data_IF_701170759648
#
_entry.id   IF_701170759648
#
_cell.length_a   1.000
_cell.length_b   1.000
_cell.length_c   1.000
_cell.angle_alpha   90.00
_cell.angle_beta   90.00
_cell.angle_gamma   90.00
#
_symmetry.space_group_name_H-M   'P 1'
#
loop_
_entity.id
_entity.type
_entity.pdbx_description
1 polymer ?
#
# COMPACT_ATOMS: atom_id res chain seq x y z
N UNK A 1 56.75 -40.59 110.67
CA UNK A 1 56.84 -40.52 109.23
C UNK A 1 58.35 -40.09 109.14
N UNK A 2 59.38 -40.34 108.70
CA UNK A 2 60.39 -39.45 108.29
C UNK A 2 60.12 -38.76 107.28
N UNK A 3 60.90 -37.63 106.72
CA UNK A 3 61.21 -36.66 105.72
C UNK A 3 61.58 -37.87 104.32
N UNK A 4 62.39 -38.84 104.51
CA UNK A 4 62.46 -39.98 103.48
C UNK A 4 61.10 -41.15 103.45
N UNK A 5 60.50 -41.36 104.08
CA UNK A 5 59.04 -42.43 104.31
C UNK A 5 58.40 -41.64 103.32
N UNK A 6 58.20 -40.10 103.22
CA UNK A 6 57.07 -39.21 102.61
C UNK A 6 57.90 -39.00 101.43
N UNK A 7 58.98 -38.78 100.81
CA UNK A 7 59.56 -38.90 99.72
C UNK A 7 59.12 -40.36 99.01
N UNK A 8 59.26 -41.40 99.63
CA UNK A 8 59.06 -43.16 98.95
C UNK A 8 57.69 -42.75 98.86
N UNK A 9 56.47 -42.16 99.96
CA UNK A 9 55.08 -42.42 99.82
C UNK A 9 54.76 -41.65 98.54
N UNK A 10 55.19 -40.20 98.00
CA UNK A 10 55.04 -39.42 96.80
C UNK A 10 55.83 -40.07 96.06
N UNK A 11 56.82 -41.08 95.72
CA UNK A 11 57.17 -41.22 94.36
C UNK A 11 56.25 -42.63 94.35
N UNK A 12 56.13 -43.39 94.99
CA UNK A 12 55.09 -44.38 94.35
C UNK A 12 53.84 -44.18 94.23
N UNK A 13 53.54 -43.07 94.60
CA UNK A 13 51.92 -42.27 94.06
C UNK A 13 52.18 -41.77 92.87
N UNK A 14 53.42 -40.97 93.02
CA UNK A 14 53.21 -40.27 91.48
C UNK A 14 53.49 -41.24 90.49
N UNK A 15 54.37 -42.16 90.79
CA UNK A 15 54.40 -43.44 89.89
C UNK A 15 53.06 -44.32 89.78
N UNK A 16 52.08 -44.33 90.38
CA UNK A 16 50.80 -44.34 90.36
C UNK A 16 50.09 -43.85 89.14
N UNK A 17 50.37 -42.54 89.05
CA UNK A 17 49.48 -41.62 88.37
C UNK A 17 50.03 -41.74 87.02
N UNK A 18 51.31 -41.28 86.80
CA UNK A 18 52.32 -41.61 85.76
C UNK A 18 51.71 -43.17 84.85
N UNK A 19 51.10 -44.41 85.50
CA UNK A 19 50.82 -45.73 85.57
C UNK A 19 49.15 -45.94 84.76
N UNK A 20 48.86 -44.89 85.38
CA UNK A 20 47.14 -44.37 85.35
C UNK A 20 47.15 -43.59 84.06
N UNK A 21 47.88 -42.59 83.88
CA UNK A 21 47.83 -41.68 82.92
C UNK A 21 48.37 -42.36 81.54
N UNK A 22 49.49 -43.02 81.50
CA UNK A 22 50.06 -44.15 80.83
C UNK A 22 48.34 -45.01 80.03
N UNK A 23 48.35 -45.73 81.46
CA UNK A 23 47.11 -46.51 80.92
C UNK A 23 45.48 -45.61 80.26
N UNK A 24 45.81 -44.57 80.61
CA UNK A 24 44.36 -43.79 79.80
C UNK A 24 44.83 -43.31 78.29
N UNK A 25 46.00 -43.15 77.94
CA UNK A 25 46.09 -42.77 76.85
C UNK A 25 46.71 -43.92 75.80
N UNK A 26 46.53 -45.30 76.59
CA UNK A 26 46.76 -46.61 75.73
C UNK A 26 45.23 -47.04 75.63
N UNK A 27 44.29 -46.71 76.42
CA UNK A 27 42.57 -46.89 76.56
C UNK A 27 42.29 -45.33 75.59
N UNK A 28 42.80 -44.69 75.62
CA UNK A 28 42.28 -43.92 74.39
C UNK A 28 43.24 -43.70 72.95
N UNK A 29 43.84 -44.05 72.73
CA UNK A 29 44.73 -44.89 71.52
C UNK A 29 44.55 -46.07 71.60
N UNK A 30 43.04 -46.82 71.70
CA UNK A 30 42.10 -47.36 71.21
C UNK A 30 41.53 -46.75 69.99
N UNK A 31 42.82 -46.00 69.11
CA UNK A 31 42.82 -45.51 67.84
C UNK A 31 41.15 -45.77 67.56
N UNK A 32 40.60 -44.87 66.90
CA UNK A 32 39.37 -45.60 66.49
C UNK A 32 39.80 -46.80 64.88
N UNK A 33 39.02 -47.63 65.32
CA UNK A 33 39.23 -49.02 64.53
C UNK A 33 39.35 -48.56 63.28
N UNK A 34 40.58 -48.70 62.28
CA UNK A 34 41.06 -48.73 61.20
C UNK A 34 40.17 -48.77 60.34
N UNK A 35 39.26 -49.84 60.41
CA UNK A 35 37.82 -50.22 59.21
C UNK A 35 37.17 -49.66 59.10
N UNK A 36 36.56 -48.68 60.51
CA UNK A 36 35.67 -47.42 61.17
C UNK A 36 35.97 -46.38 59.96
N UNK A 37 37.77 -46.13 59.65
CA UNK A 37 37.94 -44.64 59.44
C UNK A 37 38.04 -45.32 57.94
N UNK A 38 38.76 -46.65 57.42
CA UNK A 38 38.88 -46.51 55.72
C UNK A 38 37.02 -46.50 55.41
N UNK A 39 35.98 -46.80 56.28
CA UNK A 39 34.46 -46.91 55.92
C UNK A 39 34.14 -45.61 56.01
N UNK A 40 34.68 -44.58 56.97
CA UNK A 40 33.99 -43.67 56.64
C UNK A 40 34.62 -42.70 55.48
N UNK A 41 35.93 -42.79 55.23
CA UNK A 41 36.30 -42.26 54.01
C UNK A 41 35.99 -43.07 52.92
N UNK A 42 35.47 -43.70 52.91
CA UNK A 42 34.38 -44.63 51.49
C UNK A 42 33.39 -43.91 51.76
N UNK A 43 32.76 -43.84 52.76
CA UNK A 43 31.50 -42.86 52.93
C UNK A 43 31.41 -41.14 51.95
N UNK A 44 32.68 -40.93 52.71
CA UNK A 44 33.09 -39.60 52.25
C UNK A 44 33.15 -39.47 50.67
N UNK A 45 34.10 -40.49 50.50
CA UNK A 45 34.15 -40.63 48.59
C UNK A 45 33.22 -40.55 47.91
N UNK A 46 32.02 -41.31 48.74
CA UNK A 46 30.71 -41.94 47.79
C UNK A 46 29.98 -40.62 47.91
N UNK A 47 29.88 -39.86 49.62
CA UNK A 47 28.74 -39.11 49.14
C UNK A 47 29.12 -37.38 48.82
N UNK A 48 30.61 -37.43 48.39
CA UNK A 48 31.29 -36.24 47.59
C UNK A 48 31.05 -36.29 45.90
N UNK A 49 30.81 -37.48 45.74
CA UNK A 49 30.73 -38.09 44.15
C UNK A 49 29.05 -37.96 43.98
N UNK A 50 28.58 -38.43 45.09
CA UNK A 50 26.93 -37.95 44.92
C UNK A 50 26.86 -36.82 45.05
N UNK A 51 27.03 -35.82 45.57
CA UNK A 51 27.02 -34.41 45.63
C UNK A 51 27.70 -33.70 44.55
N UNK A 52 28.46 -34.27 44.03
CA UNK A 52 28.92 -34.21 42.48
C UNK A 52 27.86 -34.13 41.48
N UNK A 53 27.15 -35.19 41.44
CA UNK A 53 26.41 -35.73 40.21
C UNK A 53 24.83 -35.08 40.26
N UNK A 54 24.48 -34.51 41.73
CA UNK A 54 23.63 -33.87 41.97
C UNK A 54 23.73 -32.57 41.40
N UNK A 55 25.01 -31.68 41.74
CA UNK A 55 24.92 -30.60 41.91
C UNK A 55 24.81 -30.00 39.92
N UNK A 56 25.80 -31.34 39.13
CA UNK A 56 25.27 -31.62 37.50
C UNK A 56 24.04 -31.52 36.67
N UNK A 57 23.61 -32.38 37.78
CA UNK A 57 21.89 -32.64 37.35
C UNK A 57 21.14 -31.13 37.33
N UNK A 58 21.18 -30.61 38.81
CA UNK A 58 20.82 -29.25 39.29
C UNK A 58 21.21 -28.20 38.22
N UNK A 59 22.22 -28.26 38.12
CA UNK A 59 22.80 -27.13 36.98
C UNK A 59 22.07 -27.19 35.26
N UNK A 60 22.07 -28.71 35.05
CA UNK A 60 21.38 -28.81 33.62
C UNK A 60 19.56 -28.61 33.54
N UNK A 61 19.14 -28.51 34.88
CA UNK A 61 18.05 -28.73 35.22
C UNK A 61 17.49 -27.80 35.35
N UNK A 62 18.37 -26.49 35.71
CA UNK A 62 18.61 -24.81 35.89
C UNK A 62 18.36 -24.49 34.59
N UNK A 63 19.14 -24.83 33.15
CA UNK A 63 19.31 -24.39 32.32
C UNK A 63 18.55 -24.95 30.93
N UNK A 64 17.85 -26.62 31.22
CA UNK A 64 16.43 -26.44 30.77
C UNK A 64 15.31 -25.50 31.12
N UNK A 65 15.03 -25.15 32.07
CA UNK A 65 13.72 -24.17 32.85
C UNK A 65 14.34 -23.06 32.19
N UNK A 66 15.82 -21.99 31.91
CA UNK A 66 15.98 -20.95 31.49
C UNK A 66 15.75 -21.05 29.67
N UNK A 67 15.42 -22.05 29.45
CA UNK A 67 15.27 -22.30 27.75
C UNK A 67 14.59 -22.35 27.51
N UNK A 68 13.26 -23.19 28.54
CA UNK A 68 12.03 -23.14 28.28
C UNK A 68 11.18 -21.86 28.44
N UNK A 69 11.58 -20.77 29.82
CA UNK A 69 11.57 -19.64 29.47
C UNK A 69 11.64 -18.63 28.58
N UNK A 70 12.79 -18.95 27.90
CA UNK A 70 13.19 -18.33 26.51
C UNK A 70 12.05 -18.13 25.53
N UNK A 71 11.78 -19.65 25.58
CA UNK A 71 11.12 -19.97 24.31
C UNK A 71 9.72 -19.87 24.20
N UNK A 72 8.84 -19.41 25.55
CA UNK A 72 7.66 -18.90 26.26
C UNK A 72 7.63 -17.40 25.75
N UNK A 73 8.50 -16.81 26.59
CA UNK A 73 8.98 -15.58 25.76
C UNK A 73 9.10 -15.32 24.42
N UNK A 74 9.36 -16.07 23.54
CA UNK A 74 9.47 -15.82 21.84
C UNK A 74 8.16 -16.05 21.45
N UNK A 75 7.58 -17.03 21.87
CA UNK A 75 5.97 -17.82 21.74
C UNK A 75 5.06 -16.30 21.87
N UNK A 76 5.19 -15.78 23.47
CA UNK A 76 4.22 -14.79 23.42
C UNK A 76 4.74 -13.12 22.30
N UNK A 77 5.58 -13.21 21.79
CA UNK A 77 6.03 -12.04 21.06
C UNK A 77 5.63 -12.18 20.05
N UNK A 78 5.69 -13.69 19.44
CA UNK A 78 5.40 -13.96 18.06
C UNK A 78 3.74 -14.04 17.86
N UNK A 79 3.16 -13.90 19.29
CA UNK A 79 1.25 -13.99 18.95
C UNK A 79 0.65 -12.64 19.19
N UNK A 80 1.75 -11.72 19.58
CA UNK A 80 1.91 -10.33 19.54
C UNK A 80 1.73 -9.52 17.94
N UNK A 81 2.83 -9.84 17.64
CA UNK A 81 3.19 -9.60 15.87
C UNK A 81 2.20 -10.50 15.04
N UNK A 82 1.64 -11.49 15.15
CA UNK A 82 0.76 -12.20 14.85
C UNK A 82 -0.77 -11.41 14.61
N UNK A 83 -1.15 -11.17 15.73
CA UNK A 83 -2.15 -9.90 16.24
C UNK A 83 -2.28 -8.71 15.48
N UNK A 84 -0.66 -8.72 15.44
CA UNK A 84 -1.11 -6.91 15.11
C UNK A 84 -1.00 -6.69 13.65
N UNK A 85 -0.30 -7.97 12.91
CA UNK A 85 -0.21 -8.16 11.25
C UNK A 85 -1.73 -8.54 11.10
N UNK A 86 -2.87 -9.17 11.91
CA UNK A 86 -3.81 -9.76 11.27
C UNK A 86 -4.64 -8.56 11.69
N UNK A 87 -4.52 -7.84 12.44
CA UNK A 87 -5.25 -5.79 12.37
C UNK A 87 -4.78 -5.34 11.04
N UNK A 88 -3.56 -5.01 10.79
CA UNK A 88 -3.54 -4.36 9.64
C UNK A 88 -3.82 -5.30 8.63
N UNK A 89 -4.03 -6.40 8.44
CA UNK A 89 -4.92 -7.21 7.22
C UNK A 89 -6.19 -6.89 6.84
N UNK A 90 -6.85 -6.88 8.33
CA UNK A 90 -7.80 -6.44 8.91
C UNK A 90 -8.45 -5.11 7.97
N UNK A 91 -7.63 -4.30 8.48
CA UNK A 91 -7.76 -2.62 8.02
C UNK A 91 -7.45 -2.43 6.48
N UNK A 92 -6.57 -2.98 5.95
CA UNK A 92 -6.37 -3.05 4.73
C UNK A 92 -7.36 -3.40 3.74
N UNK A 93 -7.86 -4.99 4.41
CA UNK A 93 -9.36 -5.35 3.51
C UNK A 93 -10.51 -4.70 3.82
N UNK A 94 -10.66 -3.95 4.41
CA UNK A 94 -12.36 -3.03 4.90
C UNK A 94 -11.53 -1.87 3.47
N UNK A 95 -10.37 -0.95 3.71
CA UNK A 95 -10.05 -0.12 2.75
C UNK A 95 -10.68 -0.22 1.07
N UNK A 96 -9.90 -1.36 0.85
CA UNK A 96 -9.51 -2.08 -0.71
C UNK A 96 -11.00 -2.76 -0.69
N UNK A 97 -11.96 -2.82 0.35
CA UNK A 97 -13.42 -3.23 -0.18
C UNK A 97 -14.22 -1.55 -0.29
N UNK A 98 -13.70 -0.49 0.24
CA UNK A 98 -14.38 0.60 0.23
C UNK A 98 -14.34 1.48 -1.31
N UNK A 99 -12.74 0.82 -1.63
CA UNK A 99 -12.74 1.70 -3.15
C UNK A 99 -13.17 0.31 -4.48
N UNK A 100 -13.52 -0.83 -3.72
CA UNK A 100 -14.23 -1.21 -4.72
C UNK A 100 -15.53 -1.17 -4.84
N UNK A 101 -16.24 -0.89 -4.15
CA UNK A 101 -17.60 -0.36 -4.13
C UNK A 101 -18.00 0.97 -4.20
N UNK A 102 -17.16 1.99 -4.30
CA UNK A 102 -16.44 3.16 -4.92
C UNK A 102 -16.73 2.98 -6.76
N UNK A 103 -15.90 2.63 -7.25
CA UNK A 103 -15.42 1.70 -8.64
C UNK A 103 -16.23 1.04 -9.26
N UNK A 104 -17.24 0.70 -8.04
CA UNK A 104 -18.14 -0.41 -8.54
C UNK A 104 -19.55 1.11 -9.17
N UNK A 105 -19.73 1.74 -8.48
CA UNK A 105 -20.65 3.56 -8.36
C UNK A 105 -19.99 3.93 -9.73
N UNK A 106 -18.86 4.07 -9.85
CA UNK A 106 -18.29 5.06 -11.01
C UNK A 106 -18.78 4.19 -12.03
N UNK A 107 -18.50 2.70 -12.81
CA UNK A 107 -18.52 2.28 -13.64
C UNK A 107 -20.02 2.21 -13.54
N UNK A 108 -20.73 2.19 -13.04
CA UNK A 108 -22.48 2.06 -13.10
C UNK A 108 -22.57 3.32 -13.81
N UNK A 109 -22.02 4.15 -12.86
CA UNK A 109 -22.78 6.02 -13.37
C UNK A 109 -22.26 6.09 -15.07
N UNK A 110 -20.87 5.73 -15.05
CA UNK A 110 -20.10 6.03 -16.67
C UNK A 110 -21.17 4.97 -17.52
N UNK A 111 -21.16 4.05 -17.17
CA UNK A 111 -22.04 3.22 -18.13
C UNK A 111 -23.26 3.54 -18.57
N UNK A 112 -24.13 3.96 -17.58
CA UNK A 112 -25.55 5.28 -17.82
C UNK A 112 -25.03 6.13 -18.33
N UNK A 113 -23.66 7.40 -17.95
CA UNK A 113 -23.69 8.27 -19.03
C UNK A 113 -23.35 8.17 -20.58
N UNK A 114 -22.89 6.88 -20.44
CA UNK A 114 -22.07 6.32 -22.08
C UNK A 114 -23.43 5.96 -23.33
N UNK A 115 -24.65 5.20 -22.54
CA UNK A 115 -25.70 4.81 -22.57
C UNK A 115 -26.58 5.95 -22.91
N UNK A 116 -26.70 7.21 -22.17
CA UNK A 116 -27.53 8.09 -22.85
C UNK A 116 -26.93 8.90 -23.83
N UNK A 117 -25.43 8.77 -23.65
CA UNK A 117 -24.67 9.57 -24.97
C UNK A 117 -25.41 8.86 -26.42
N UNK A 118 -25.17 7.29 -26.20
CA UNK A 118 -25.72 6.78 -27.66
C UNK A 118 -27.03 7.44 -28.06
N UNK A 119 -27.71 7.28 -27.03
CA UNK A 119 -29.46 7.46 -27.47
C UNK A 119 -29.29 9.14 -27.94
N UNK A 120 -28.44 10.27 -27.24
CA UNK A 120 -28.76 11.08 -27.67
C UNK A 120 -28.12 11.76 -28.90
N UNK A 121 -27.05 10.62 -29.49
CA UNK A 121 -26.38 11.14 -30.81
C UNK A 121 -26.90 9.94 -31.64
N UNK A 122 -28.02 9.57 -31.33
CA UNK A 122 -28.86 8.35 -32.67
C UNK A 122 -29.00 9.27 -33.86
N UNK A 123 -29.27 9.27 -35.09
CA UNK A 123 -29.60 9.94 -36.08
C UNK A 123 -31.05 10.61 -36.13
N UNK A 124 -31.51 11.79 -36.51
CA UNK A 124 -32.89 11.68 -36.73
C UNK A 124 -33.35 11.01 -37.79
N UNK A 125 -34.65 10.40 -37.80
CA UNK A 125 -35.82 9.70 -38.53
C UNK A 125 -35.55 10.23 -39.53
N UNK A 126 -35.52 11.96 -40.06
CA UNK A 126 -35.01 12.54 -41.37
C UNK A 126 -33.86 13.25 -42.16
N UNK A 127 -32.74 12.53 -41.38
CA UNK A 127 -31.34 12.68 -41.45
C UNK A 127 -31.13 12.52 -42.69
N UNK A 128 -30.19 12.66 -43.95
CA UNK A 128 -30.30 12.76 -45.41
C UNK A 128 -28.80 11.70 -44.94
N UNK A 129 -28.54 10.55 -46.04
CA UNK A 129 -27.52 9.51 -45.92
C UNK A 129 -26.29 10.26 -46.33
N UNK A 130 -25.75 11.28 -46.66
CA UNK A 130 -24.76 12.02 -47.08
C UNK A 130 -24.33 12.36 -45.67
N UNK A 131 -25.39 13.20 -44.72
CA UNK A 131 -24.92 13.63 -43.94
C UNK A 131 -24.79 12.62 -42.41
N UNK A 132 -25.45 11.41 -42.32
CA UNK A 132 -25.56 10.30 -41.97
C UNK A 132 -23.86 9.21 -42.09
N UNK A 133 -23.33 9.81 -43.15
CA UNK A 133 -22.73 9.08 -44.11
C UNK A 133 -21.01 9.68 -42.82
N UNK A 134 -21.15 10.97 -42.58
CA UNK A 134 -19.77 11.71 -41.43
C UNK A 134 -20.00 11.01 -40.43
N UNK A 135 -18.11 11.22 -40.15
CA UNK A 135 -17.95 9.94 -39.08
C UNK A 135 -17.27 10.79 -38.08
N UNK A 136 -16.85 12.25 -38.51
CA UNK A 136 -15.84 12.91 -37.52
C UNK A 136 -16.80 14.55 -37.55
N UNK A 137 -16.27 14.76 -37.03
CA UNK A 137 -16.92 16.58 -36.35
C UNK A 137 -15.76 17.31 -37.48
N UNK A 138 -14.77 17.11 -37.81
CA UNK A 138 -13.98 17.81 -38.74
C UNK A 138 -14.78 17.51 -39.98
N UNK A 139 -15.11 16.07 -40.64
CA UNK A 139 -16.56 15.85 -42.15
C UNK A 139 -17.07 16.65 -41.62
N UNK A 140 -17.78 16.94 -40.49
CA UNK A 140 -18.99 17.84 -40.54
C UNK A 140 -19.40 19.35 -40.51
N UNK A 141 -18.14 19.58 -40.25
CA UNK A 141 -17.11 20.92 -40.44
C UNK A 141 -17.36 21.45 -41.79
N UNK A 142 -16.30 20.69 -42.55
CA UNK A 142 -15.52 20.55 -44.19
C UNK A 142 -17.62 20.49 -44.46
N UNK A 143 -18.16 19.82 -44.59
CA UNK A 143 -19.37 19.51 -45.08
C UNK A 143 -20.25 21.01 -45.23
N UNK A 144 -20.16 21.56 -43.56
CA UNK A 144 -21.18 22.52 -43.61
C UNK A 144 -20.32 23.98 -44.78
N UNK A 145 -19.30 24.38 -44.30
CA UNK A 145 -18.27 24.74 -45.32
C UNK A 145 -18.36 24.90 -46.91
N UNK A 146 -18.86 23.82 -47.21
CA UNK A 146 -19.06 23.32 -48.79
C UNK A 146 -20.64 23.77 -48.79
N UNK A 147 -21.44 23.55 -48.17
CA UNK A 147 -23.03 24.34 -47.92
C UNK A 147 -23.09 25.85 -48.42
N UNK A 148 -21.91 26.43 -47.06
CA UNK A 148 -21.91 27.72 -47.37
C UNK A 148 -21.54 28.18 -48.46
N UNK A 149 -20.63 27.82 -49.10
CA UNK A 149 -19.94 27.80 -50.83
C UNK A 149 -20.53 28.02 -51.77
N UNK A 150 -21.86 26.59 -51.80
CA UNK A 150 -22.83 26.26 -52.94
C UNK A 150 -23.83 27.21 -52.46
N UNK A 151 -24.29 27.39 -51.32
CA UNK A 151 -25.46 28.62 -51.72
C UNK A 151 -25.06 29.95 -51.59
N UNK A 152 -23.90 30.73 -51.60
CA UNK A 152 -23.20 31.83 -52.01
C UNK A 152 -23.19 31.58 -53.46
N UNK A 153 -22.91 30.46 -54.32
CA UNK A 153 -22.98 30.33 -55.76
C UNK A 153 -24.44 30.72 -55.91
N UNK A 154 -25.22 29.79 -55.45
CA UNK A 154 -26.93 29.87 -55.70
C UNK A 154 -27.53 30.91 -56.00
N UNK A 155 -27.18 31.73 -55.09
CA UNK A 155 -27.78 33.52 -54.85
C UNK A 155 -27.50 33.92 -55.76
N UNK A 156 -25.81 34.13 -56.25
CA UNK A 156 -24.90 34.50 -57.31
C UNK A 156 -25.84 34.50 -58.27
N UNK A 157 -26.21 33.32 -58.83
CA UNK A 157 -26.53 32.50 -60.41
C UNK A 157 -28.14 32.79 -60.42
N UNK A 158 -28.79 32.98 -59.30
CA UNK A 158 -30.43 33.34 -59.14
C UNK A 158 -30.78 34.98 -59.12
N UNK A 159 -29.56 35.41 -58.79
CA UNK A 159 -28.96 37.41 -59.03
C UNK A 159 -28.96 37.43 -60.60
N UNK A 160 -27.85 37.40 -61.10
CA UNK A 160 -27.09 37.06 -62.85
C UNK A 160 -28.50 36.31 -63.42
N UNK A 161 -29.33 35.50 -63.31
CA UNK A 161 -30.59 34.96 -64.12
C UNK A 161 -31.68 36.18 -63.77
N UNK A 162 -32.02 36.90 -62.62
CA UNK A 162 -33.18 37.59 -62.39
C UNK A 162 -32.72 38.88 -63.52
N UNK A 163 -31.28 39.42 -63.32
CA UNK A 163 -30.87 40.40 -63.81
C UNK A 163 -30.96 40.26 -65.34
N UNK A 164 -30.68 39.18 -65.92
CA UNK A 164 -30.41 38.61 -67.11
C UNK A 164 -32.16 39.03 -67.92
N UNK A 165 -33.04 38.34 -67.34
CA UNK A 165 -34.16 38.33 -67.53
C UNK A 165 -34.93 39.73 -66.96
N UNK A 166 -34.64 40.60 -66.71
CA UNK A 166 -35.29 41.72 -66.63
C UNK A 166 -34.59 43.16 -67.66
N UNK A 167 -33.26 42.83 -67.76
CA UNK A 167 -32.69 43.73 -69.24
C UNK A 167 -33.39 42.83 -70.37
N UNK A 168 -33.73 41.54 -70.46
CA UNK A 168 -34.51 41.14 -71.75
C UNK A 168 -36.34 42.14 -71.95
N UNK A 169 -36.44 42.91 -70.81
CA UNK A 169 -37.68 43.49 -71.12
C UNK A 169 -37.55 45.06 -70.86
N UNK A 170 -35.98 45.19 -70.16
CA UNK A 170 -35.96 46.69 -70.01
C UNK A 170 -34.62 46.89 -70.68
N UNK A 171 -34.14 47.30 -71.77
CA UNK A 171 -32.62 47.24 -72.68
C UNK A 171 -31.87 48.56 -71.97
N UNK A 172 -32.59 49.17 -70.76
CA UNK A 172 -31.57 50.46 -70.57
C UNK A 172 -31.56 50.19 -68.52
N UNK A 173 -31.65 48.85 -68.32
CA UNK A 173 -31.61 48.42 -67.32
C UNK A 173 -30.47 49.15 -67.02
N UNK A 174 -29.69 49.56 -65.39
CA UNK A 174 -28.68 50.01 -64.97
C UNK A 174 -28.11 49.25 -63.56
N UNK A 175 -27.61 48.19 -63.59
CA UNK A 175 -27.28 47.01 -62.35
C UNK A 175 -25.70 47.72 -61.99
N UNK A 176 -25.09 48.47 -62.14
CA UNK A 176 -23.74 49.08 -61.73
C UNK A 176 -24.07 49.39 -60.07
N UNK A 177 -23.53 48.42 -59.53
CA UNK A 177 -23.67 49.13 -58.00
C UNK A 177 -24.64 48.08 -57.10
N UNK A 178 -25.36 46.80 -57.74
CA UNK A 178 -26.30 46.22 -57.58
C UNK A 178 -25.53 44.91 -57.32
N UNK A 179 -26.25 44.11 -56.71
CA UNK A 179 -25.44 42.83 -56.17
C UNK A 179 -26.99 41.81 -55.43
N UNK A 180 -26.50 40.74 -55.62
CA UNK A 180 -27.58 39.58 -54.65
C UNK A 180 -27.92 39.66 -53.17
N UNK A 181 -26.89 40.35 -52.43
CA UNK A 181 -26.83 40.95 -51.13
C UNK A 181 -27.66 42.07 -50.77
N UNK A 182 -27.54 43.38 -51.91
CA UNK A 182 -27.94 44.31 -51.56
C UNK A 182 -29.66 44.53 -51.66
N UNK A 183 -29.99 45.30 -51.07
CA UNK A 183 -31.18 46.29 -50.68
C UNK A 183 -31.76 47.15 -51.24
N UNK A 184 -33.15 46.88 -52.01
CA UNK A 184 -33.82 48.45 -52.10
C UNK A 184 -34.66 49.13 -50.99
N UNK A 185 -34.22 50.46 -50.26
CA UNK A 185 -35.52 50.90 -49.09
C UNK A 185 -35.19 52.37 -50.09
N UNK A 186 -36.75 52.80 -50.10
CA UNK A 186 -37.15 54.24 -50.54
C UNK A 186 -37.05 54.62 -51.58
N UNK A 187 -36.20 53.67 -52.64
CA UNK A 187 -35.90 53.81 -53.74
C UNK A 187 -34.44 53.69 -54.19
N UNK A 188 -33.63 53.63 -53.03
CA UNK A 188 -32.30 53.88 -53.29
C UNK A 188 -31.38 52.00 -52.63
N UNK A 189 -30.55 51.81 -53.83
CA UNK A 189 -29.68 50.72 -53.38
C UNK A 189 -28.84 51.18 -52.05
N UNK A 190 -28.90 49.78 -51.38
CA UNK A 190 -28.27 49.87 -49.84
C UNK A 190 -27.40 48.59 -49.77
N UNK A 191 -26.12 49.10 -49.72
CA UNK A 191 -25.57 48.05 -49.26
C UNK A 191 -25.86 46.78 -48.24
N UNK A 192 -25.81 45.74 -48.00
CA UNK A 192 -25.78 44.77 -47.29
C UNK A 192 -24.80 45.57 -45.34
N UNK A 193 -25.22 44.97 -44.16
CA UNK A 193 -24.60 45.18 -43.12
C UNK A 193 -23.25 44.74 -43.29
N UNK A 194 -22.67 45.28 -42.35
CA UNK A 194 -20.93 45.18 -42.86
C UNK A 194 -20.24 43.66 -41.92
N UNK A 195 -21.46 43.40 -41.40
CA UNK A 195 -20.98 41.39 -40.89
C UNK A 195 -21.49 40.76 -41.86
N UNK A 196 -22.17 41.25 -43.07
CA UNK A 196 -22.48 40.25 -44.34
C UNK A 196 -21.80 40.42 -45.40
N UNK A 197 -20.60 40.88 -45.03
CA UNK A 197 -19.47 41.39 -46.80
C UNK A 197 -18.35 39.92 -46.24
N UNK A 198 -19.11 38.84 -47.37
CA UNK A 198 -18.17 37.70 -47.23
C UNK A 198 -17.12 38.36 -48.54
N UNK A 199 -15.81 38.70 -47.71
CA UNK A 199 -15.17 38.90 -49.12
C UNK A 199 -15.02 38.02 -50.10
N UNK A 200 -15.44 37.92 -51.31
CA UNK A 200 -15.38 37.32 -52.53
C UNK A 200 -13.98 37.75 -53.10
N UNK A 201 -12.89 37.85 -52.45
CA UNK A 201 -11.26 37.85 -52.77
C UNK A 201 -10.79 36.33 -54.17
N UNK A 202 -11.55 36.50 -54.84
CA UNK A 202 -10.89 35.70 -56.27
C UNK A 202 -9.67 35.98 -55.95
N UNK A 203 -8.95 35.09 -55.09
CA UNK A 203 -7.33 35.12 -55.57
C UNK A 203 -7.22 33.57 -54.67
N UNK A 204 -7.55 32.47 -55.46
CA UNK A 204 -6.80 31.17 -54.58
C UNK A 204 -5.62 31.40 -55.35
N UNK A 205 -4.45 31.53 -54.04
CA UNK A 205 -2.98 31.00 -54.05
C UNK A 205 -3.34 30.14 -52.89
N UNK A 206 -3.05 28.88 -53.69
CA UNK A 206 -2.41 27.40 -53.02
C UNK A 206 -1.27 27.76 -52.43
N UNK A 207 -1.13 27.91 -51.26
CA UNK A 207 -0.11 28.41 -50.10
C UNK A 207 0.50 27.40 -48.76
N UNK A 208 0.34 25.60 -49.20
CA UNK A 208 1.09 24.82 -47.98
C UNK A 208 -0.08 23.99 -47.04
#
# INVERSE_FOLDING_TARGET
>A
MSKEDRRRHLAANMAGLVKMAEMAVVLSEEGEDPVRIEALEQKKATLTSSSRKLRTALERSKEMFREQASLLAAEREMLILEKENSGKLAEEGELLRADRERLETDIGRLTQQIEDLKVSMLPAEDEPEDITALKSRSELVAHIRLLEVDCVGAMEEGFDSAVGQLSLLNPGLITEGTGYMYQIVDGAIVPPPDSLVVDNDGSGETGL
#
